data_IF_537546361183
#
_entry.id   IF_537546361183
#
_cell.length_a   1.000
_cell.length_b   1.000
_cell.length_c   1.000
_cell.angle_alpha   90.00
_cell.angle_beta   90.00
_cell.angle_gamma   90.00
#
_symmetry.space_group_name_H-M   'P 1'
#
loop_
_entity.id
_entity.type
_entity.pdbx_description
1 polymer ?
#
# COMPACT_ATOMS: atom_id res chain seq x y z
N UNK A 1 -8.82 17.45 -17.84
CA UNK A 1 -7.63 18.60 -16.75
C UNK A 1 -6.88 17.26 -16.88
N UNK A 2 -5.41 17.67 -18.05
CA UNK A 2 -4.42 17.44 -18.20
C UNK A 2 -3.71 17.23 -16.91
N UNK A 3 -3.22 16.14 -15.89
CA UNK A 3 -2.42 16.21 -15.39
C UNK A 3 -0.70 15.78 -16.10
N UNK A 4 -0.54 16.94 -15.47
CA UNK A 4 0.90 17.31 -16.39
C UNK A 4 2.03 17.68 -15.34
N UNK A 5 1.94 16.38 -14.50
CA UNK A 5 3.06 16.08 -14.00
C UNK A 5 3.82 14.67 -14.27
N UNK A 6 5.06 14.62 -13.91
CA UNK A 6 5.56 12.99 -14.30
C UNK A 6 4.64 12.19 -13.45
N UNK A 7 3.99 11.19 -13.41
CA UNK A 7 3.28 10.18 -12.25
C UNK A 7 4.54 10.00 -11.22
N UNK A 8 4.57 10.85 -10.02
CA UNK A 8 5.64 10.32 -8.65
C UNK A 8 5.99 9.75 -8.77
N UNK A 9 6.41 8.37 -9.04
CA UNK A 9 7.16 7.01 -8.99
C UNK A 9 6.69 6.53 -7.16
N UNK A 10 6.13 7.74 -6.56
CA UNK A 10 5.56 7.40 -5.03
C UNK A 10 4.60 6.26 -5.20
N UNK A 11 5.08 5.03 -5.84
CA UNK A 11 4.08 3.66 -4.45
C UNK A 11 4.84 3.55 -3.15
N UNK A 12 3.69 4.04 -2.39
CA UNK A 12 4.06 3.90 -0.93
C UNK A 12 4.42 2.98 -0.20
N UNK A 13 3.74 1.69 -1.32
CA UNK A 13 3.79 0.39 -0.88
C UNK A 13 4.85 0.42 -1.17
N UNK A 14 5.81 0.47 -1.98
CA UNK A 14 7.21 -0.13 -2.24
C UNK A 14 8.07 0.37 -1.47
N UNK A 15 7.82 2.14 -1.23
CA UNK A 15 8.85 2.54 -0.02
C UNK A 15 8.68 1.79 1.50
N UNK A 16 7.31 1.25 1.52
CA UNK A 16 7.80 0.37 2.43
C UNK A 16 8.16 -0.51 2.52
N UNK A 17 8.08 -1.46 1.39
CA UNK A 17 9.29 -2.48 1.11
C UNK A 17 10.43 -2.44 1.19
N UNK A 18 10.82 -1.63 0.71
CA UNK A 18 11.99 -0.98 0.93
C UNK A 18 12.65 -0.60 1.96
N UNK A 19 12.08 0.25 3.55
CA UNK A 19 12.31 0.29 4.31
C UNK A 19 12.09 -0.80 5.31
N UNK A 20 11.29 -1.57 5.09
CA UNK A 20 10.93 -2.94 5.92
C UNK A 20 12.67 -4.17 5.37
N UNK A 21 12.62 -3.88 4.26
CA UNK A 21 13.67 -4.86 4.02
C UNK A 21 16.00 -4.24 4.05
N UNK A 22 15.28 -2.72 4.24
CA UNK A 22 16.34 -2.27 4.32
C UNK A 22 17.04 -2.44 2.69
N UNK A 23 16.86 -2.00 1.70
CA UNK A 23 17.22 -2.36 0.68
C UNK A 23 16.53 -0.94 -0.17
N UNK A 24 17.26 -0.92 -1.41
CA UNK A 24 16.81 -0.06 -2.72
C UNK A 24 15.80 -0.34 -3.90
N UNK A 25 16.01 -1.99 -4.06
CA UNK A 25 15.39 -2.16 -4.87
C UNK A 25 14.26 -3.03 -4.53
N UNK A 26 13.15 -3.49 -5.47
CA UNK A 26 12.24 -4.70 -4.71
C UNK A 26 12.84 -6.54 -5.13
N UNK A 27 14.02 -5.90 -6.44
CA UNK A 27 14.95 -7.40 -7.07
C UNK A 27 15.96 -7.97 -5.18
N UNK A 28 16.33 -6.42 -4.53
CA UNK A 28 17.15 -7.07 -3.33
C UNK A 28 16.49 -7.41 -2.69
N UNK A 29 14.99 -6.82 -2.42
CA UNK A 29 14.40 -7.26 -1.19
C UNK A 29 13.77 -8.79 -1.41
N UNK A 30 13.91 -9.32 -2.96
CA UNK A 30 13.11 -10.38 -3.40
C UNK A 30 15.10 -11.54 -3.19
N UNK A 31 15.75 -11.30 -3.43
CA UNK A 31 17.31 -11.63 -3.25
C UNK A 31 17.43 -12.26 -1.95
N UNK A 32 17.03 -11.17 -1.14
CA UNK A 32 16.81 -11.37 0.66
C UNK A 32 16.34 -12.51 1.15
N UNK A 33 14.81 -12.19 0.77
CA UNK A 33 14.26 -13.23 1.38
C UNK A 33 13.24 -14.11 0.40
N UNK A 34 13.17 -13.97 -0.90
CA UNK A 34 12.34 -14.42 -1.55
C UNK A 34 11.02 -13.44 -2.06
N UNK A 35 10.91 -14.17 -3.19
CA UNK A 35 9.53 -13.58 -3.62
C UNK A 35 8.37 -13.69 -2.64
N UNK A 36 8.03 -14.63 -2.30
CA UNK A 36 7.00 -14.95 -1.36
C UNK A 36 7.28 -14.18 0.37
N UNK A 37 8.58 -13.79 -0.13
CA UNK A 37 8.65 -13.39 1.62
C UNK A 37 8.41 -12.02 1.53
N UNK A 38 9.05 -11.16 0.28
CA UNK A 38 8.40 -10.07 -0.02
C UNK A 38 7.11 -10.07 -0.03
N UNK A 39 6.15 -10.63 -0.48
CA UNK A 39 5.14 -10.72 -1.09
C UNK A 39 4.28 -11.27 -0.02
N UNK A 40 4.25 -11.84 1.18
CA UNK A 40 3.94 -12.65 2.63
C UNK A 40 2.27 -12.14 3.00
N UNK A 41 2.00 -10.54 1.62
CA UNK A 41 0.54 -10.09 2.50
C UNK A 41 0.78 -9.30 3.35
N UNK A 42 1.77 -9.47 4.37
CA UNK A 42 2.15 -8.24 5.51
C UNK A 42 2.04 -7.36 5.12
N UNK A 43 2.36 -6.65 4.05
CA UNK A 43 2.69 -5.66 3.34
C UNK A 43 1.79 -5.53 2.01
N UNK A 44 0.61 -6.20 1.92
CA UNK A 44 -0.66 -5.34 1.48
C UNK A 44 -1.47 -4.17 1.74
N UNK A 45 -2.09 -3.27 1.06
CA UNK A 45 -2.62 -1.92 1.03
C UNK A 45 -3.29 -2.14 2.53
N UNK A 46 -4.05 -3.28 2.46
CA UNK A 46 -5.03 -3.49 3.37
C UNK A 46 -5.21 -3.44 5.26
N UNK A 47 -3.79 -4.39 4.67
CA UNK A 47 -2.78 -4.98 5.95
C UNK A 47 -2.46 -3.84 6.92
N UNK A 48 -1.73 -2.98 5.81
CA UNK A 48 -1.06 -1.60 6.23
C UNK A 48 -2.04 -0.57 6.71
N UNK A 49 -3.02 0.03 6.29
CA UNK A 49 -3.77 0.74 6.57
C UNK A 49 -4.81 0.23 8.06
N UNK A 50 -4.77 -1.33 7.71
CA UNK A 50 -5.66 -1.45 9.06
C UNK A 50 -4.73 -1.43 10.34
N UNK A 51 -3.56 -1.75 10.64
CA UNK A 51 -2.44 -1.93 11.99
C UNK A 51 -2.22 -0.57 11.54
N UNK A 52 -2.22 0.33 10.73
CA UNK A 52 -1.19 1.98 10.89
C UNK A 52 -2.57 3.15 11.61
N UNK A 53 -4.00 3.16 10.76
CA UNK A 53 -5.17 3.82 10.84
C UNK A 53 -6.03 3.71 12.04
N UNK A 54 -5.90 2.16 12.64
CA UNK A 54 -6.79 1.16 12.93
C UNK A 54 -8.20 1.39 12.78
N UNK A 55 -8.33 1.36 11.47
CA UNK A 55 -9.82 0.98 10.43
C UNK A 55 -9.62 -0.47 10.05
N UNK A 56 -10.36 -1.25 10.69
CA UNK A 56 -10.90 -2.53 10.04
C UNK A 56 -11.74 -2.48 8.70
N UNK A 57 -11.16 -2.79 7.75
CA UNK A 57 -12.32 -2.89 6.42
C UNK A 57 -13.59 -3.53 6.82
N UNK A 58 -14.53 -2.95 6.80
CA UNK A 58 -16.40 -3.86 6.61
C UNK A 58 -17.12 -4.74 5.56
N UNK A 59 -15.88 -4.02 4.62
CA UNK A 59 -16.52 -4.93 3.54
C UNK A 59 -15.05 -5.93 2.62
N UNK A 60 -15.46 -7.39 2.30
CA UNK A 60 -14.64 -7.99 2.06
C UNK A 60 -13.86 -7.64 1.28
N UNK A 61 -12.59 -7.65 0.98
CA UNK A 61 -11.34 -7.73 -0.32
C UNK A 61 -11.83 -7.98 -1.43
N UNK A 62 -12.38 -7.76 -2.31
CA UNK A 62 -13.72 -7.91 -3.55
C UNK A 62 -12.61 -8.41 -4.28
N UNK A 63 -12.97 -9.41 -4.97
CA UNK A 63 -11.97 -9.41 -5.84
C UNK A 63 -12.81 -8.96 -7.50
N UNK A 64 -11.58 -7.82 -7.37
CA UNK A 64 -11.73 -7.25 -8.74
C UNK A 64 -11.98 -8.06 -10.25
N UNK A 65 -11.40 -8.83 -10.49
CA UNK A 65 -11.37 -9.86 -11.57
C UNK A 65 -12.66 -10.32 -12.08
N UNK A 66 -13.51 -10.95 -10.51
CA UNK A 66 -14.75 -11.63 -10.63
C UNK A 66 -16.01 -10.18 -10.54
N UNK A 67 -15.58 -9.39 -10.12
CA UNK A 67 -16.77 -8.61 -10.32
C UNK A 67 -17.08 -7.88 -11.65
N UNK A 68 -15.73 -7.69 -12.35
CA UNK A 68 -15.50 -6.97 -13.75
C UNK A 68 -15.96 -8.30 -14.80
N UNK A 69 -15.66 -10.00 -14.47
CA UNK A 69 -16.67 -11.05 -14.80
C UNK A 69 -17.99 -11.12 -15.07
N UNK A 70 -18.53 -10.53 -13.72
CA UNK A 70 -19.63 -10.37 -13.37
C UNK A 70 -20.71 -9.26 -13.93
N UNK A 71 -19.62 -8.31 -14.49
CA UNK A 71 -20.43 -7.11 -14.83
C UNK A 71 -20.92 -5.99 -13.60
N UNK A 72 -20.34 -6.03 -12.39
CA UNK A 72 -20.70 -5.39 -11.08
C UNK A 72 -19.78 -4.25 -11.75
N UNK A 73 -19.79 -3.26 -11.81
CA UNK A 73 -19.41 -2.05 -12.18
C UNK A 73 -19.01 -1.12 -11.59
N UNK A 74 -20.13 -0.97 -10.24
CA UNK A 74 -20.48 0.03 -9.19
C UNK A 74 -19.32 -0.55 -7.99
N UNK A 75 -19.55 -2.10 -8.00
CA UNK A 75 -18.19 -2.26 -6.99
C UNK A 75 -17.32 -2.20 -7.70
N UNK A 76 -16.73 -2.62 -8.70
CA UNK A 76 -15.19 -1.81 -9.14
C UNK A 76 -14.56 -0.82 -8.71
N UNK A 77 -15.79 0.30 -9.25
CA UNK A 77 -15.75 1.63 -8.84
C UNK A 77 -15.49 2.09 -7.64
N UNK A 78 -16.04 1.35 -6.94
CA UNK A 78 -16.25 1.63 -5.32
C UNK A 78 -14.97 0.75 -4.54
N UNK A 79 -14.17 -0.04 -5.04
CA UNK A 79 -13.41 -1.49 -5.04
C UNK A 79 -12.26 0.27 -5.28
N UNK A 80 -11.98 0.74 -6.37
CA UNK A 80 -10.77 1.68 -6.66
C UNK A 80 -11.14 2.99 -5.98
N UNK A 81 -11.74 3.46 -5.66
CA UNK A 81 -12.13 4.26 -5.02
C UNK A 81 -11.74 4.34 -3.48
N UNK A 82 -11.75 3.12 -3.00
CA UNK A 82 -11.92 3.11 -1.82
C UNK A 82 -10.43 2.83 -1.39
N UNK A 83 -9.48 2.36 -2.65
CA UNK A 83 -8.55 1.97 -2.66
C UNK A 83 -7.47 3.53 -2.36
N UNK A 84 -8.03 4.47 -3.42
CA UNK A 84 -6.99 5.39 -3.13
C UNK A 84 -7.40 6.65 -1.88
N UNK A 85 -8.75 6.40 -1.79
CA UNK A 85 -8.96 7.04 0.09
C UNK A 85 -7.84 6.26 0.97
N UNK A 86 -7.60 5.00 0.79
CA UNK A 86 -6.95 4.53 2.12
C UNK A 86 -5.15 4.72 1.39
N UNK A 87 -4.90 4.90 0.31
CA UNK A 87 -3.67 5.36 0.03
C UNK A 87 -3.49 6.88 0.81
N UNK A 88 -4.16 7.92 0.43
CA UNK A 88 -4.21 9.02 1.27
C UNK A 88 -4.07 9.17 2.26
N UNK A 89 -5.15 8.34 3.18
CA UNK A 89 -4.79 8.53 4.77
C UNK A 89 -3.23 7.62 4.97
N UNK A 90 -3.10 6.86 4.78
CA UNK A 90 -1.46 6.52 4.68
C UNK A 90 -0.60 7.27 4.18
N UNK A 91 -0.74 7.80 3.23
CA UNK A 91 0.26 9.19 2.46
C UNK A 91 0.37 9.91 3.76
N UNK A 92 -0.84 10.47 4.61
CA UNK A 92 -0.72 11.95 5.55
C UNK A 92 -0.32 11.44 6.99
N UNK A 93 -0.85 10.36 7.11
CA UNK A 93 0.02 9.38 8.56
C UNK A 93 1.35 9.17 8.47
N UNK A 94 1.94 8.85 7.20
CA UNK A 94 3.26 8.53 6.94
C UNK A 94 4.16 10.18 7.07
N UNK A 95 3.97 10.77 6.54
CA UNK A 95 3.95 12.31 6.23
C UNK A 95 4.28 13.22 7.58
N UNK A 96 3.24 12.73 8.05
CA UNK A 96 2.97 13.03 10.07
C UNK A 96 4.19 12.76 11.17
N UNK A 97 3.82 11.24 10.73
CA UNK A 97 4.17 10.41 12.20
C UNK A 97 5.66 9.92 11.26
N UNK A 98 6.55 9.59 10.13
CA UNK A 98 7.06 8.79 9.75
C UNK A 98 7.29 7.38 9.81
N UNK A 99 5.83 6.73 9.77
CA UNK A 99 6.32 5.46 10.39
C UNK A 99 4.75 4.74 9.66
N UNK A 100 4.99 3.75 9.10
CA UNK A 100 3.65 2.39 8.92
C UNK A 100 3.54 1.32 9.69
N UNK A 101 2.68 0.60 9.88
CA UNK A 101 2.63 -0.69 10.91
C UNK A 101 2.52 -1.63 9.77
N UNK A 102 3.45 -2.44 9.79
CA UNK A 102 3.41 -4.08 9.28
C UNK A 102 1.84 -5.06 9.43
N UNK A 103 1.90 -6.13 8.85
CA UNK A 103 0.90 -6.95 9.04
C UNK A 103 1.39 -7.78 10.43
N UNK A 104 2.77 -7.62 11.23
CA UNK A 104 3.28 -8.44 12.06
C UNK A 104 2.95 -7.41 13.05
N UNK A 105 2.37 -6.37 13.05
CA UNK A 105 2.74 -5.23 14.32
C UNK A 105 3.81 -4.59 14.26
N UNK A 106 4.87 -4.62 13.31
CA UNK A 106 6.29 -3.77 13.13
C UNK A 106 5.93 -2.65 12.43
N UNK A 107 6.75 -1.78 13.14
CA UNK A 107 6.92 -0.26 13.05
C UNK A 107 7.88 -0.25 11.77
N UNK A 108 7.42 0.10 10.49
CA UNK A 108 8.54 0.42 9.41
C UNK A 108 8.30 1.78 9.26
N UNK A 109 9.69 2.33 9.92
CA UNK A 109 9.92 4.01 9.87
C UNK A 109 10.43 4.40 8.12
N UNK A 110 10.17 5.25 7.22
CA UNK A 110 10.62 5.96 6.42
C UNK A 110 11.06 7.49 6.89
N UNK A 111 11.61 7.49 5.58
CA UNK A 111 12.50 9.01 5.59
C UNK A 111 10.97 9.61 4.81
N UNK A 112 10.37 10.78 5.60
CA UNK A 112 9.28 11.71 5.01
C UNK A 112 9.90 12.80 4.07
N UNK A 113 11.22 12.56 3.76
CA UNK A 113 11.90 13.67 2.68
C UNK A 113 11.16 13.04 1.00
N UNK A 114 11.10 12.07 1.39
CA UNK A 114 10.90 11.18 0.65
C UNK A 114 8.93 11.29 -0.61
N UNK A 115 8.39 11.54 0.61
CA UNK A 115 6.95 11.70 0.56
C UNK A 115 6.65 13.12 0.24
N UNK A 116 7.27 14.44 -0.46
CA UNK A 116 7.08 15.86 -0.08
C UNK A 116 6.30 15.93 -1.31
#
# INVERSE_FOLDING_TARGET
PPYLGEPSDLDIMLELIKAKFNVNTITEAEDKVGRRGVFNGSLSLDVVAENTLGRRKTGHGANAPGLIREGKWAEVFEYNLHDVIITYQLLRFIKKYGYAIDGEGRAIRVDRERFK
#
